data_IF_985048549042
#
_entry.id   IF_985048549042
#
_cell.length_a   1.000
_cell.length_b   1.000
_cell.length_c   1.000
_cell.angle_alpha   90.00
_cell.angle_beta   90.00
_cell.angle_gamma   90.00
#
_symmetry.space_group_name_H-M   'P 1'
#
loop_
_entity.id
_entity.type
_entity.pdbx_description
1 polymer ?
#
# COMPACT_ATOMS: atom_id res chain seq x y z
N UNK A 1 32.78 -9.24 28.38
CA UNK A 1 32.79 -7.70 28.02
C UNK A 1 31.61 -7.72 28.56
N UNK A 2 31.81 -6.15 29.43
CA UNK A 2 30.58 -5.42 29.66
C UNK A 2 29.57 -4.99 28.85
N UNK A 3 27.99 -5.63 29.21
CA UNK A 3 27.16 -5.17 27.54
C UNK A 3 27.15 -3.42 27.06
N UNK A 4 26.90 -3.24 26.23
CA UNK A 4 26.84 -1.54 25.65
C UNK A 4 25.51 -1.16 25.87
N UNK A 5 25.28 0.04 27.02
CA UNK A 5 24.12 0.60 27.98
C UNK A 5 23.24 1.85 26.73
N UNK A 6 22.22 0.95 26.27
CA UNK A 6 21.62 1.55 25.20
C UNK A 6 20.20 2.11 25.99
N UNK A 7 19.87 3.61 26.39
CA UNK A 7 19.51 4.63 26.95
C UNK A 7 17.55 4.72 26.29
N UNK A 8 16.47 4.14 26.78
CA UNK A 8 15.59 4.23 25.47
C UNK A 8 14.52 5.59 26.10
N UNK A 9 14.18 6.65 25.52
CA UNK A 9 13.34 7.78 25.71
C UNK A 9 12.00 7.67 25.18
N UNK A 10 11.18 7.70 25.45
CA UNK A 10 9.65 7.35 24.86
C UNK A 10 9.16 8.87 24.23
N UNK A 11 8.41 9.18 23.42
CA UNK A 11 8.41 10.26 22.57
C UNK A 11 6.58 9.83 21.97
N UNK A 12 6.56 11.14 21.02
CA UNK A 12 5.44 11.10 19.73
C UNK A 12 5.75 10.90 18.31
N UNK A 13 7.32 11.48 17.91
CA UNK A 13 8.70 10.68 17.24
C UNK A 13 9.45 11.71 17.37
N UNK A 14 9.99 11.76 15.91
CA UNK A 14 11.68 12.53 15.99
C UNK A 14 11.13 14.15 15.75
N UNK A 15 11.46 14.98 16.08
CA UNK A 15 11.78 16.19 15.54
C UNK A 15 13.02 16.63 14.41
N UNK A 16 13.21 16.72 12.92
CA UNK A 16 14.33 16.70 12.64
C UNK A 16 15.08 18.07 12.33
N UNK A 17 14.65 19.21 12.59
CA UNK A 17 14.98 19.74 12.97
C UNK A 17 15.89 20.35 14.29
N UNK A 18 15.34 19.52 15.07
CA UNK A 18 15.76 19.69 16.52
C UNK A 18 16.67 18.94 16.94
N UNK A 19 16.84 17.96 15.73
CA UNK A 19 17.91 16.63 16.08
C UNK A 19 17.33 15.70 17.46
N UNK A 20 16.10 16.25 17.70
CA UNK A 20 15.66 15.77 19.11
C UNK A 20 14.41 14.85 19.23
N UNK A 21 13.88 13.72 20.27
CA UNK A 21 12.77 13.31 20.15
C UNK A 21 11.61 14.65 19.88
N UNK A 22 10.81 14.12 19.75
CA UNK A 22 9.51 15.04 19.16
C UNK A 22 8.16 14.76 20.25
N UNK A 23 8.01 15.54 21.00
CA UNK A 23 6.83 15.91 22.66
C UNK A 23 6.94 14.57 22.91
N UNK A 24 8.60 14.55 24.20
CA UNK A 24 8.81 13.48 25.04
C UNK A 24 7.49 12.69 26.00
N UNK A 25 7.03 11.63 26.04
CA UNK A 25 6.11 11.11 27.25
C UNK A 25 7.13 10.13 28.28
N UNK A 26 6.43 10.46 29.12
CA UNK A 26 6.62 9.09 30.26
C UNK A 26 6.40 7.44 29.90
N UNK A 27 7.28 6.56 30.52
CA UNK A 27 7.33 5.14 30.30
C UNK A 27 5.79 4.61 30.14
N UNK A 28 5.45 5.15 31.50
CA UNK A 28 3.75 4.53 31.87
C UNK A 28 2.79 5.27 30.73
N UNK A 29 3.05 6.64 30.37
CA UNK A 29 1.89 6.76 28.80
C UNK A 29 2.46 6.03 27.72
N UNK A 30 3.94 5.60 27.41
CA UNK A 30 3.80 5.00 26.33
C UNK A 30 3.71 3.40 26.46
N UNK A 31 3.78 2.76 27.44
CA UNK A 31 2.75 1.47 27.99
C UNK A 31 1.22 1.72 27.70
N UNK A 32 0.93 2.66 28.34
CA UNK A 32 -0.87 2.17 28.47
C UNK A 32 -0.72 2.23 26.79
N UNK A 33 -0.53 3.19 26.02
CA UNK A 33 -0.37 3.58 24.41
C UNK A 33 0.08 2.09 24.14
N UNK A 34 1.04 1.19 24.35
CA UNK A 34 0.86 -0.05 23.54
C UNK A 34 -0.05 -0.85 23.64
N UNK A 35 -0.55 -0.58 25.13
CA UNK A 35 -2.01 -1.72 25.18
C UNK A 35 -2.69 -1.13 25.03
N UNK A 36 -3.48 -0.03 24.63
CA UNK A 36 -4.34 0.19 23.73
C UNK A 36 -4.54 0.63 22.93
N UNK A 37 -3.33 0.11 22.04
CA UNK A 37 -3.83 0.39 20.60
C UNK A 37 -3.45 2.14 19.68
N UNK A 38 -2.87 2.63 20.59
CA UNK A 38 -2.16 4.41 20.03
C UNK A 38 -0.88 4.38 20.09
N UNK A 39 -0.54 5.08 18.96
CA UNK A 39 0.57 5.64 18.51
C UNK A 39 1.63 6.37 19.75
N UNK A 40 2.93 5.29 19.87
CA UNK A 40 4.27 6.58 19.99
C UNK A 40 5.39 5.93 19.46
N UNK A 41 6.61 6.38 20.30
CA UNK A 41 7.99 5.73 19.25
C UNK A 41 8.71 6.12 20.82
N UNK A 42 9.70 5.21 20.41
CA UNK A 42 10.94 4.93 21.63
C UNK A 42 12.36 5.60 20.70
N UNK A 43 13.18 6.33 21.12
CA UNK A 43 14.19 7.12 21.19
C UNK A 43 15.71 6.28 21.35
N UNK A 44 16.26 5.42 20.77
CA UNK A 44 17.24 4.34 21.23
C UNK A 44 18.92 5.31 21.20
N UNK A 45 19.34 5.24 22.29
CA UNK A 45 20.52 6.46 22.13
C UNK A 45 21.92 5.63 23.15
N UNK A 46 22.90 5.37 22.55
CA UNK A 46 24.38 5.44 23.07
C UNK A 46 25.28 6.50 23.07
N UNK A 47 25.70 6.58 24.42
CA UNK A 47 26.18 8.31 24.98
C UNK A 47 25.72 9.48 24.50
N UNK A 48 24.47 9.83 24.96
CA UNK A 48 23.11 10.10 24.65
C UNK A 48 23.05 10.61 23.20
N UNK A 49 23.76 10.14 21.85
CA UNK A 49 23.68 9.96 20.43
C UNK A 49 22.34 9.53 20.18
N UNK A 50 21.46 9.77 19.43
CA UNK A 50 20.37 8.94 18.90
C UNK A 50 20.88 8.10 17.82
N UNK A 51 20.42 6.98 17.98
CA UNK A 51 20.59 5.78 17.12
C UNK A 51 19.79 4.85 16.52
N UNK A 52 18.72 4.89 16.87
CA UNK A 52 17.60 4.36 16.34
C UNK A 52 16.09 4.78 16.84
N UNK A 53 15.40 5.08 15.87
CA UNK A 53 13.86 5.47 16.44
C UNK A 53 12.61 4.51 16.15
N UNK A 54 12.12 3.94 17.06
CA UNK A 54 11.15 2.62 16.53
C UNK A 54 9.84 3.52 17.02
N UNK A 55 8.72 3.45 15.58
CA UNK A 55 7.29 3.93 15.72
C UNK A 55 6.38 2.52 15.96
N UNK A 56 5.95 3.11 16.65
CA UNK A 56 5.01 1.75 17.40
C UNK A 56 3.47 2.32 17.02
N UNK A 57 2.55 1.74 16.47
CA UNK A 57 1.14 1.81 16.32
C UNK A 57 0.43 0.12 16.40
N UNK A 58 0.44 -0.26 17.77
CA UNK A 58 -0.04 -1.96 17.67
C UNK A 58 -1.50 -1.84 17.03
N UNK A 59 -2.40 -0.46 17.08
CA UNK A 59 -3.94 -0.71 16.43
C UNK A 59 -3.65 -1.10 15.42
N UNK A 60 -2.71 -0.12 14.42
CA UNK A 60 -2.89 -0.47 12.91
C UNK A 60 -1.72 -1.53 12.60
N UNK A 61 -1.28 -2.52 13.50
CA UNK A 61 -0.20 -3.74 13.95
C UNK A 61 0.83 -3.37 12.99
N UNK A 62 1.42 -2.35 12.97
CA UNK A 62 2.65 -1.33 12.56
C UNK A 62 3.72 -0.92 13.58
N UNK A 63 5.15 -1.52 13.21
CA UNK A 63 6.26 -0.96 13.87
C UNK A 63 7.10 -0.48 12.60
N UNK A 64 7.54 0.54 12.98
CA UNK A 64 8.75 1.20 12.33
C UNK A 64 10.32 1.62 12.57
N UNK A 65 11.06 0.62 12.74
CA UNK A 65 12.51 1.02 13.05
C UNK A 65 12.90 1.71 12.17
N UNK A 66 14.20 3.20 12.33
CA UNK A 66 14.63 3.81 11.86
C UNK A 66 16.33 3.46 12.16
N UNK A 67 17.35 3.60 11.79
CA UNK A 67 18.82 3.80 11.99
C UNK A 67 18.97 5.67 11.48
N UNK A 68 19.99 6.47 12.19
CA UNK A 68 20.17 7.52 11.83
C UNK A 68 21.43 7.27 11.07
N UNK A 69 21.82 8.37 10.13
CA UNK A 69 23.28 8.40 9.84
C UNK A 69 23.93 9.57 10.84
N UNK A 70 25.25 10.00 10.17
CA UNK A 70 26.27 10.60 10.78
C UNK A 70 25.81 12.54 10.93
N UNK A 71 24.58 12.64 10.32
CA UNK A 71 24.41 14.09 10.27
C UNK A 71 22.72 13.92 10.83
N UNK A 72 22.46 12.93 11.79
CA UNK A 72 21.27 13.02 12.30
C UNK A 72 19.82 12.58 11.29
N UNK A 73 20.49 12.33 9.93
CA UNK A 73 18.89 11.58 9.65
C UNK A 73 18.99 10.52 9.88
N UNK A 74 17.19 9.97 9.32
CA UNK A 74 16.81 8.64 8.94
C UNK A 74 17.59 8.32 7.77
N UNK A 75 18.19 7.11 7.61
CA UNK A 75 19.03 6.82 6.48
C UNK A 75 18.76 5.01 6.33
N UNK A 76 18.50 4.65 7.45
CA UNK A 76 17.70 3.09 7.11
C UNK A 76 16.21 3.25 7.82
N UNK A 77 14.81 2.35 6.98
CA UNK A 77 13.56 1.92 7.33
C UNK A 77 13.71 0.50 7.53
N UNK A 78 13.12 -0.36 8.04
CA UNK A 78 12.00 -1.22 8.51
C UNK A 78 11.16 -0.81 8.60
N UNK A 79 10.27 -1.24 7.61
CA UNK A 79 8.48 -1.34 8.25
C UNK A 79 8.03 -2.90 8.44
N UNK A 80 7.74 -3.43 9.54
CA UNK A 80 6.83 -4.71 9.89
C UNK A 80 5.78 -4.38 10.09
N UNK A 81 5.06 -5.25 9.63
CA UNK A 81 3.19 -5.58 9.98
C UNK A 81 3.16 -6.99 11.11
N UNK A 82 2.26 -6.35 11.44
CA UNK A 82 2.00 -7.56 12.90
C UNK A 82 0.10 -8.47 12.38
N UNK A 83 0.65 -9.88 11.38
CA UNK A 83 -0.06 -10.79 11.48
C UNK A 83 -0.39 -11.55 12.22
N UNK A 84 -0.61 -11.34 13.24
CA UNK A 84 -1.21 -11.44 14.44
C UNK A 84 -0.19 -13.09 15.45
N UNK A 85 0.72 -13.43 14.65
CA UNK A 85 1.78 -14.42 15.55
C UNK A 85 3.14 -14.08 15.31
N UNK A 86 3.61 -13.26 14.74
CA UNK A 86 4.92 -13.02 14.11
C UNK A 86 5.00 -10.86 13.74
N UNK A 87 5.66 -10.79 13.66
CA UNK A 87 5.71 -9.46 12.63
C UNK A 87 6.44 -9.52 11.74
N UNK A 88 5.74 -9.28 10.33
CA UNK A 88 6.59 -9.68 8.90
C UNK A 88 7.28 -8.35 8.77
N UNK A 89 8.66 -8.00 8.06
CA UNK A 89 8.95 -6.91 7.39
C UNK A 89 8.62 -7.40 6.13
N UNK A 90 7.96 -5.81 5.88
CA UNK A 90 7.35 -5.48 4.45
C UNK A 90 7.91 -4.82 3.89
N UNK A 91 8.87 -3.93 4.20
CA UNK A 91 9.48 -2.94 3.46
C UNK A 91 10.67 -2.69 4.11
N UNK A 92 12.01 -2.61 3.06
CA UNK A 92 13.07 -1.64 3.63
C UNK A 92 13.71 -1.31 2.92
N UNK A 93 13.99 0.04 3.56
CA UNK A 93 14.41 1.46 2.92
C UNK A 93 15.71 1.92 3.25
N UNK A 94 16.52 2.16 2.37
CA UNK A 94 17.75 3.15 2.78
C UNK A 94 17.70 4.19 1.79
N UNK A 95 18.23 5.15 2.12
CA UNK A 95 18.31 6.66 1.55
C UNK A 95 19.82 7.10 1.64
N UNK A 96 21.01 7.11 0.95
CA UNK A 96 22.29 7.18 0.53
C UNK A 96 22.72 8.88 -0.01
N UNK A 97 22.37 9.57 0.84
CA UNK A 97 23.01 11.34 1.35
C UNK A 97 24.25 11.28 0.33
N UNK A 98 24.87 11.77 -0.72
CA UNK A 98 26.03 12.46 -1.13
C UNK A 98 26.57 13.28 -0.58
N UNK A 99 25.87 14.69 -0.06
CA UNK A 99 25.93 15.53 0.57
C UNK A 99 24.88 16.10 1.81
N UNK A 100 25.81 16.44 2.66
CA UNK A 100 25.18 16.68 4.07
C UNK A 100 24.35 17.82 4.33
N UNK A 101 24.01 18.33 3.23
CA UNK A 101 22.78 19.64 3.04
C UNK A 101 21.77 18.78 2.39
N UNK A 102 21.54 17.73 1.78
CA UNK A 102 20.18 17.46 1.24
C UNK A 102 19.60 16.74 2.36
N UNK A 103 17.91 17.20 1.93
CA UNK A 103 17.01 16.62 3.32
C UNK A 103 16.93 15.18 3.64
N UNK A 104 16.38 14.92 5.00
CA UNK A 104 16.26 13.68 5.47
C UNK A 104 15.58 12.47 4.14
N UNK A 105 14.74 12.53 3.32
CA UNK A 105 14.39 11.82 2.72
C UNK A 105 14.26 12.24 0.83
N UNK A 106 15.32 13.02 0.85
CA UNK A 106 15.91 14.19 -0.25
C UNK A 106 16.80 12.85 -0.88
N UNK A 107 17.40 11.84 -0.54
CA UNK A 107 18.48 11.80 -1.26
C UNK A 107 18.27 11.22 -2.87
N UNK A 108 19.55 11.86 -3.23
CA UNK A 108 19.89 11.17 -4.70
C UNK A 108 19.46 9.77 -5.02
N UNK A 109 20.05 9.13 -3.98
CA UNK A 109 19.61 7.75 -4.43
C UNK A 109 18.96 7.13 -3.15
N UNK A 110 18.27 6.24 -3.53
CA UNK A 110 17.48 5.31 -2.30
C UNK A 110 17.12 4.01 -3.15
N UNK A 111 17.38 3.10 -2.07
CA UNK A 111 17.09 1.93 -1.98
C UNK A 111 15.52 1.33 -1.95
N UNK A 112 14.71 0.62 -2.47
CA UNK A 112 13.38 -0.29 -1.39
C UNK A 112 13.16 -1.54 -1.77
N UNK A 113 13.03 -2.31 -0.58
CA UNK A 113 12.96 -3.99 -0.69
C UNK A 113 11.51 -4.28 -0.65
N UNK A 114 10.86 -4.88 -1.04
CA UNK A 114 9.52 -4.99 -0.55
C UNK A 114 9.37 -6.55 -0.48
N UNK A 115 8.66 -7.03 0.57
CA UNK A 115 9.04 -8.31 1.41
C UNK A 115 7.25 -8.98 0.87
N UNK A 116 7.23 -10.20 0.46
CA UNK A 116 5.57 -10.57 0.41
C UNK A 116 5.76 -12.20 0.95
N UNK A 117 4.66 -12.79 1.71
CA UNK A 117 4.84 -14.33 1.62
C UNK A 117 5.03 -14.78 0.16
N UNK A 118 6.30 -15.77 0.94
CA UNK A 118 6.61 -16.68 -0.59
C UNK A 118 6.78 -15.93 -1.78
N UNK A 119 6.65 -15.10 -1.90
CA UNK A 119 7.47 -14.79 -2.91
C UNK A 119 8.94 -13.88 -3.51
N UNK A 120 9.71 -13.84 -4.52
CA UNK A 120 10.76 -13.20 -4.07
C UNK A 120 10.67 -11.74 -3.61
N UNK A 121 11.83 -11.11 -3.53
CA UNK A 121 11.38 -9.77 -2.81
C UNK A 121 12.06 -8.88 -4.15
N UNK A 122 11.13 -7.92 -4.22
CA UNK A 122 11.33 -7.00 -5.11
C UNK A 122 11.89 -5.40 -4.65
N UNK A 123 13.04 -5.54 -5.26
CA UNK A 123 13.85 -4.75 -4.83
C UNK A 123 13.94 -3.98 -6.20
N UNK A 124 13.80 -2.08 -5.61
CA UNK A 124 13.29 -0.91 -6.84
C UNK A 124 14.31 0.09 -6.15
N UNK A 125 15.81 0.29 -7.23
CA UNK A 125 16.39 1.55 -6.56
C UNK A 125 16.03 2.19 -7.78
N UNK A 126 16.07 3.80 -7.07
CA UNK A 126 15.48 5.09 -7.09
C UNK A 126 16.86 5.86 -7.52
N UNK A 127 17.43 6.17 -8.66
CA UNK A 127 18.29 7.14 -8.88
C UNK A 127 18.24 8.19 -9.63
N UNK A 128 18.67 9.53 -9.00
CA UNK A 128 17.77 10.94 -9.35
C UNK A 128 18.00 11.27 -10.67
N UNK A 129 19.60 10.91 -11.16
CA UNK A 129 19.99 10.89 -12.46
C UNK A 129 19.62 9.90 -13.55
N UNK A 130 19.12 8.78 -13.03
CA UNK A 130 19.59 7.66 -13.97
C UNK A 130 18.48 7.08 -14.07
N UNK A 131 17.08 7.54 -12.84
CA UNK A 131 15.64 7.07 -13.21
C UNK A 131 15.40 5.55 -12.00
N UNK A 132 14.76 5.10 -12.43
CA UNK A 132 14.24 4.01 -11.38
C UNK A 132 14.66 2.65 -12.31
N UNK A 133 15.36 1.95 -11.40
CA UNK A 133 15.49 -0.05 -11.78
C UNK A 133 14.50 -0.72 -10.88
N UNK A 134 14.12 -2.21 -11.43
CA UNK A 134 13.47 -2.67 -10.78
C UNK A 134 14.08 -4.55 -10.87
N UNK A 135 14.49 -5.40 -9.98
CA UNK A 135 14.79 -6.55 -9.92
C UNK A 135 14.23 -7.19 -8.98
N UNK A 136 14.30 -8.56 -8.67
CA UNK A 136 13.42 -9.41 -8.10
C UNK A 136 14.48 -10.68 -7.54
N UNK A 137 14.63 -10.21 -6.03
CA UNK A 137 16.04 -11.14 -5.33
C UNK A 137 15.47 -12.15 -4.85
N UNK A 138 15.80 -13.90 -5.00
CA UNK A 138 15.25 -14.75 -3.92
C UNK A 138 16.15 -14.82 -2.44
N UNK A 139 16.04 -14.37 -1.57
CA UNK A 139 16.84 -14.22 -0.17
C UNK A 139 16.12 -15.47 0.00
N UNK A 140 17.57 -16.11 0.98
CA UNK A 140 17.93 -17.21 1.54
C UNK A 140 17.28 -17.35 2.61
N UNK A 141 16.15 -18.15 3.05
CA UNK A 141 15.73 -18.26 3.92
C UNK A 141 14.60 -17.00 4.71
N UNK A 142 14.05 -17.34 6.07
CA UNK A 142 12.56 -16.89 6.73
C UNK A 142 13.23 -15.40 7.10
N UNK A 143 14.13 -14.80 6.63
CA UNK A 143 14.77 -13.15 7.44
C UNK A 143 13.79 -12.26 7.28
N UNK A 144 12.43 -12.44 7.27
CA UNK A 144 11.51 -11.17 7.12
C UNK A 144 10.47 -11.77 8.46
N UNK A 145 10.86 -12.66 9.27
CA UNK A 145 9.57 -13.13 10.90
C UNK A 145 10.61 -12.76 11.53
N UNK A 146 10.08 -11.55 12.81
CA UNK A 146 10.37 -11.44 14.19
C UNK A 146 9.01 -11.63 14.60
N UNK A 147 9.82 -11.92 16.28
CA UNK A 147 8.52 -12.75 16.87
C UNK A 147 7.33 -11.03 17.49
N UNK A 148 6.62 -11.00 17.70
CA UNK A 148 5.61 -9.66 17.82
C UNK A 148 6.59 -8.93 19.11
N UNK A 149 6.07 -7.70 18.71
CA UNK A 149 6.81 -6.25 19.68
C UNK A 149 5.99 -6.85 21.19
N UNK A 150 6.98 -7.21 22.35
CA UNK A 150 6.64 -7.04 23.24
C UNK A 150 7.21 -5.16 24.31
N UNK A 151 6.19 -4.65 24.61
CA UNK A 151 6.94 -3.38 25.35
C UNK A 151 8.14 -3.54 25.92
N UNK A 152 9.46 -2.29 25.41
CA UNK A 152 10.55 -2.76 26.05
C UNK A 152 11.59 -3.75 25.54
N UNK A 153 11.08 -4.76 24.55
CA UNK A 153 11.73 -5.74 23.74
C UNK A 153 11.66 -5.00 22.42
N UNK A 154 12.50 -4.41 21.76
CA UNK A 154 13.03 -3.83 21.05
C UNK A 154 13.69 -4.30 19.84
N UNK A 155 12.83 -4.57 18.53
CA UNK A 155 13.10 -5.59 17.33
C UNK A 155 14.77 -4.58 16.67
N UNK A 156 15.76 -4.56 17.07
CA UNK A 156 16.88 -3.79 16.74
C UNK A 156 18.56 -5.36 17.36
N UNK A 157 19.24 -4.69 16.08
CA UNK A 157 20.33 -5.78 16.26
C UNK A 157 21.90 -4.70 17.12
N UNK A 158 22.40 -5.25 17.76
CA UNK A 158 23.64 -4.31 17.81
C UNK A 158 24.11 -3.90 16.35
N UNK A 159 24.48 -4.07 15.14
CA UNK A 159 24.62 -3.64 14.19
C UNK A 159 24.15 -2.62 13.78
N UNK A 160 22.60 -2.44 14.00
CA UNK A 160 22.01 -1.34 13.75
C UNK A 160 22.05 0.34 14.57
N UNK A 161 22.47 -0.46 15.74
CA UNK A 161 22.96 0.88 16.36
C UNK A 161 24.62 1.08 17.02
N UNK A 162 25.34 0.13 16.01
CA UNK A 162 26.54 0.42 15.88
C UNK A 162 27.37 -0.50 17.60
N UNK A 163 27.00 -1.19 18.04
CA UNK A 163 27.45 -1.84 18.93
C UNK A 163 27.67 -3.41 18.36
N UNK A 164 28.96 -3.96 19.39
CA UNK A 164 28.87 -5.08 18.73
C UNK A 164 29.39 -5.76 20.12
N UNK A 165 28.84 -5.72 21.18
CA UNK A 165 28.80 -6.30 22.78
C UNK A 165 26.90 -6.03 22.81
N UNK A 166 26.82 -7.33 23.85
CA UNK A 166 25.53 -7.34 23.88
C UNK A 166 24.86 -6.30 24.47
N UNK A 167 23.20 -6.25 24.49
CA UNK A 167 22.72 -4.73 24.06
C UNK A 167 22.46 -4.75 26.02
N UNK A 168 21.85 -3.90 26.71
CA UNK A 168 21.20 -3.79 28.20
C UNK A 168 20.70 -2.44 27.83
N UNK A 169 19.18 -2.55 27.62
CA UNK A 169 18.18 -1.43 27.48
C UNK A 169 18.27 -0.50 28.44
N UNK A 170 17.75 0.38 29.07
CA UNK A 170 17.63 1.29 29.91
C UNK A 170 16.55 2.92 30.12
N UNK A 171 15.62 2.19 30.42
CA UNK A 171 14.70 3.57 30.80
C UNK A 171 15.29 5.16 30.81
N UNK A 172 15.32 6.09 29.83
CA UNK A 172 15.89 6.95 30.37
C UNK A 172 14.97 7.61 31.20
N UNK A 173 15.30 8.95 31.93
CA UNK A 173 14.58 9.48 32.95
C UNK A 173 13.53 10.08 32.47
N UNK A 174 12.30 10.07 32.75
CA UNK A 174 10.79 10.56 32.86
C UNK A 174 11.45 12.37 32.41
N UNK A 175 10.16 12.78 31.12
CA UNK A 175 10.80 14.22 30.99
C UNK A 175 9.36 14.69 32.49
N UNK A 176 10.40 16.00 32.83
CA UNK A 176 9.51 16.51 33.97
C UNK A 176 7.97 16.92 33.39
N UNK A 177 8.17 17.45 32.10
CA UNK A 177 6.61 17.62 31.41
C UNK A 177 6.15 17.16 30.41
N UNK A 178 4.96 16.64 30.35
CA UNK A 178 4.21 15.67 28.95
C UNK A 178 4.21 16.37 28.61
N UNK A 179 3.87 16.25 26.56
CA UNK A 179 2.98 17.27 26.03
C UNK A 179 1.44 16.76 26.22
N UNK A 180 1.08 18.05 26.72
CA UNK A 180 -0.58 17.73 26.21
C UNK A 180 -1.45 18.17 25.15
N UNK A 181 -2.61 17.79 24.93
CA UNK A 181 -3.19 17.12 23.94
C UNK A 181 -3.01 16.42 23.18
N UNK A 182 -3.60 15.97 21.79
CA UNK A 182 -3.61 15.28 20.78
C UNK A 182 -2.25 14.71 20.84
N UNK A 183 -2.42 13.89 19.82
CA UNK A 183 -0.97 13.50 19.02
C UNK A 183 -1.15 14.08 17.73
N UNK A 184 0.75 14.71 17.43
CA UNK A 184 0.72 15.32 16.65
C UNK A 184 2.04 14.85 15.57
N UNK A 185 2.53 13.98 16.17
CA UNK A 185 3.62 13.21 15.19
C UNK A 185 3.35 13.38 13.61
N UNK A 186 4.49 13.87 13.40
CA UNK A 186 4.18 13.56 11.69
C UNK A 186 4.54 12.18 10.46
N UNK A 187 3.50 11.71 11.50
CA UNK A 187 3.96 10.07 11.14
C UNK A 187 2.64 9.39 11.50
N UNK A 188 2.28 8.15 10.35
CA UNK A 188 1.42 7.57 10.80
C UNK A 188 1.57 5.86 9.65
N UNK A 189 0.90 4.81 10.69
CA UNK A 189 1.12 3.70 9.70
C UNK A 189 0.94 3.84 8.61
N UNK A 190 1.90 3.17 7.76
CA UNK A 190 0.93 3.18 6.23
C UNK A 190 -0.05 2.27 6.00
N UNK A 191 -1.03 2.86 5.35
CA UNK A 191 -2.56 2.26 5.08
C UNK A 191 -2.40 1.98 3.85
N UNK A 192 -3.50 0.70 3.91
CA UNK A 192 -3.58 0.42 2.12
C UNK A 192 -4.63 1.83 1.52
N UNK A 193 -4.93 1.25 0.43
CA UNK A 193 -5.72 1.85 -0.95
C UNK A 193 -6.65 1.84 0.04
N UNK A 194 -7.77 2.93 0.07
CA UNK A 194 -9.13 2.62 0.48
C UNK A 194 -9.96 3.51 -1.03
N UNK A 195 -11.33 3.15 -0.92
CA UNK A 195 -12.01 3.38 -1.96
C UNK A 195 -11.96 4.65 -1.79
N UNK A 196 -12.61 5.99 -3.13
CA UNK A 196 -12.92 7.03 -3.38
C UNK A 196 -13.74 7.80 -3.80
N UNK A 197 -15.34 7.66 -3.63
CA UNK A 197 -16.14 8.68 -3.68
C UNK A 197 -17.00 7.25 -4.63
N UNK A 198 -16.69 5.95 -4.49
CA UNK A 198 -17.30 5.23 -5.69
C UNK A 198 -18.81 4.80 -5.60
N UNK A 199 -19.69 5.44 -4.74
CA UNK A 199 -20.99 5.73 -4.96
C UNK A 199 -21.42 6.69 -5.75
N UNK A 200 -20.61 7.84 -5.79
CA UNK A 200 -20.90 9.06 -6.40
C UNK A 200 -20.74 8.83 -8.06
N UNK A 201 -19.75 8.02 -8.15
CA UNK A 201 -19.57 7.39 -9.45
C UNK A 201 -20.80 6.81 -10.39
N UNK A 202 -21.68 6.12 -9.61
CA UNK A 202 -23.37 5.86 -9.79
C UNK A 202 -24.44 6.92 -10.06
N UNK A 203 -24.02 8.08 -9.56
CA UNK A 203 -25.36 9.16 -9.35
C UNK A 203 -24.76 10.09 -10.49
N UNK A 204 -25.73 10.42 -11.52
CA UNK A 204 -25.78 10.90 -12.83
C UNK A 204 -26.07 12.54 -12.11
N UNK A 205 -25.13 13.36 -12.97
CA UNK A 205 -24.78 14.62 -13.10
C UNK A 205 -24.15 15.15 -11.63
N UNK A 206 -23.40 14.15 -11.12
CA UNK A 206 -22.25 14.27 -9.94
C UNK A 206 -21.70 14.73 -10.50
N UNK A 207 -20.76 16.33 -9.90
CA UNK A 207 -19.82 16.27 -10.07
C UNK A 207 -18.02 16.34 -9.34
N UNK A 208 -17.21 15.93 -9.66
CA UNK A 208 -16.16 15.38 -9.03
C UNK A 208 -14.78 16.10 -9.68
N UNK A 209 -14.53 16.65 -8.40
CA UNK A 209 -13.11 17.28 -8.55
C UNK A 209 -12.37 16.49 -7.87
N UNK A 210 -10.72 15.83 -8.71
CA UNK A 210 -9.76 15.14 -8.18
C UNK A 210 -8.29 16.16 -7.37
N UNK A 211 -7.34 15.63 -6.90
CA UNK A 211 -6.35 16.49 -6.34
C UNK A 211 -5.69 16.92 -6.72
N UNK A 212 -5.78 16.99 -7.97
CA UNK A 212 -5.12 18.11 -9.52
C UNK A 212 -5.93 18.67 -9.60
N UNK A 213 -7.17 19.26 -9.49
CA UNK A 213 -8.51 20.40 -9.59
C UNK A 213 -8.70 19.97 -10.61
N UNK A 214 -8.97 18.79 -11.60
CA UNK A 214 -9.54 18.29 -12.71
C UNK A 214 -11.06 18.16 -12.11
N UNK A 215 -12.34 18.78 -13.11
CA UNK A 215 -13.45 18.99 -13.14
C UNK A 215 -14.03 17.26 -13.81
N UNK A 216 -14.73 16.30 -12.94
CA UNK A 216 -15.63 15.23 -14.10
C UNK A 216 -17.02 15.34 -13.97
N UNK A 217 -17.29 14.93 -14.51
CA UNK A 217 -19.28 14.89 -14.79
C UNK A 217 -19.53 13.75 -15.02
N UNK A 218 -20.33 13.08 -13.85
CA UNK A 218 -20.65 11.60 -13.87
C UNK A 218 -22.01 11.38 -15.48
N UNK A 219 -21.88 10.79 -16.19
CA UNK A 219 -22.60 10.71 -16.89
C UNK A 219 -24.09 9.69 -16.21
N UNK A 220 -24.69 9.25 -17.06
CA UNK A 220 -26.07 7.89 -16.81
C UNK A 220 -25.30 6.57 -17.07
N UNK A 221 -25.14 5.98 -15.69
CA UNK A 221 -24.51 4.44 -16.03
C UNK A 221 -25.26 3.65 -16.64
N UNK A 222 -24.46 3.34 -17.66
CA UNK A 222 -24.69 2.06 -18.82
C UNK A 222 -24.93 0.91 -18.08
N UNK A 223 -25.87 0.11 -18.47
CA UNK A 223 -26.22 -1.27 -18.21
C UNK A 223 -25.39 -1.84 -19.31
N UNK A 224 -24.77 -3.23 -18.50
CA UNK A 224 -23.60 -4.22 -19.58
C UNK A 224 -24.53 -4.93 -19.87
N UNK A 225 -25.12 -6.38 -18.63
CA UNK A 225 -26.22 -7.14 -18.82
C UNK A 225 -26.66 -7.62 -17.37
N UNK A 226 -27.27 -8.95 -17.34
CA UNK A 226 -26.96 -10.02 -16.05
C UNK A 226 -25.99 -10.85 -16.20
N UNK A 227 -24.99 -10.45 -15.37
CA UNK A 227 -23.89 -11.13 -15.05
C UNK A 227 -24.42 -12.57 -14.15
N UNK A 228 -24.13 -13.62 -14.71
CA UNK A 228 -24.96 -15.36 -14.18
C UNK A 228 -23.62 -16.01 -13.53
N UNK A 229 -23.76 -16.17 -12.11
CA UNK A 229 -22.94 -16.49 -11.51
C UNK A 229 -23.61 -18.37 -10.93
N UNK A 230 -23.69 -19.25 -11.23
CA UNK A 230 -23.58 -20.78 -11.34
C UNK A 230 -23.12 -21.03 -9.72
N UNK A 231 -22.06 -20.72 -9.89
CA UNK A 231 -21.30 -21.34 -8.62
C UNK A 231 -21.30 -20.00 -7.17
N UNK A 232 -21.54 -19.13 -7.43
CA UNK A 232 -21.64 -18.04 -6.96
C UNK A 232 -19.71 -17.23 -6.18
N UNK A 233 -18.94 -17.83 -7.46
CA UNK A 233 -17.53 -17.71 -7.07
C UNK A 233 -17.54 -16.40 -8.31
N UNK A 234 -16.88 -15.47 -7.54
CA UNK A 234 -16.77 -14.15 -8.90
C UNK A 234 -15.19 -14.05 -9.10
N UNK A 235 -14.70 -13.60 -10.69
CA UNK A 235 -13.55 -13.48 -10.51
C UNK A 235 -13.47 -12.01 -11.36
N UNK A 236 -12.53 -11.52 -11.37
CA UNK A 236 -12.02 -10.14 -11.99
C UNK A 236 -10.83 -10.13 -12.81
N UNK A 237 -11.11 -9.98 -13.77
CA UNK A 237 -9.66 -10.53 -15.10
C UNK A 237 -9.52 -9.92 -16.69
N UNK A 238 -8.26 -9.59 -16.51
CA UNK A 238 -8.07 -9.41 -18.23
C UNK A 238 -8.75 -10.89 -18.90
N UNK A 239 -10.00 -10.55 -19.70
CA UNK A 239 -10.23 -11.91 -20.85
C UNK A 239 -8.99 -12.67 -21.63
N UNK A 240 -8.31 -11.18 -22.23
CA UNK A 240 -7.49 -11.73 -23.36
C UNK A 240 -5.79 -12.16 -22.77
N UNK A 241 -5.91 -12.21 -21.52
CA UNK A 241 -4.68 -12.85 -20.73
C UNK A 241 -4.59 -13.53 -19.49
N UNK A 242 -5.78 -14.40 -19.51
CA UNK A 242 -6.17 -15.04 -18.13
C UNK A 242 -5.19 -16.27 -18.25
N UNK A 243 -4.42 -16.90 -19.51
CA UNK A 243 -3.39 -17.83 -19.32
C UNK A 243 -2.29 -17.68 -19.13
N UNK A 244 -1.80 -16.25 -19.41
CA UNK A 244 0.01 -15.46 -18.66
C UNK A 244 -0.61 -15.13 -17.11
N UNK A 245 -1.48 -15.09 -16.76
CA UNK A 245 -1.51 -14.60 -15.35
C UNK A 245 -1.41 -15.12 -14.20
N UNK A 246 -1.22 -16.57 -14.54
CA UNK A 246 -1.20 -17.85 -13.83
C UNK A 246 -2.20 -17.99 -12.99
N UNK A 247 -2.59 -19.13 -11.94
CA UNK A 247 -3.70 -19.82 -11.31
C UNK A 247 -4.34 -18.80 -10.22
N UNK A 248 -3.49 -18.22 -9.34
CA UNK A 248 -3.80 -17.27 -8.71
C UNK A 248 -4.22 -15.97 -8.90
N UNK A 249 -4.07 -15.41 -9.67
CA UNK A 249 -4.35 -14.04 -10.31
C UNK A 249 -5.71 -14.29 -10.75
N UNK A 250 -6.06 -15.74 -11.07
CA UNK A 250 -7.25 -15.66 -11.92
C UNK A 250 -8.06 -16.54 -10.86
N UNK A 251 -7.42 -16.34 -9.23
CA UNK A 251 -8.80 -17.05 -8.79
C UNK A 251 -9.54 -16.34 -8.00
N UNK A 252 -10.81 -16.81 -7.95
CA UNK A 252 -11.88 -16.19 -7.37
C UNK A 252 -11.99 -15.36 -6.28
N UNK A 253 -12.38 -14.55 -5.54
CA UNK A 253 -12.43 -13.32 -4.64
C UNK A 253 -13.41 -14.72 -3.25
N UNK A 254 -12.50 -14.74 -2.11
CA UNK A 254 -12.53 -14.60 -1.15
C UNK A 254 -14.35 -14.83 -0.89
N UNK A 255 -14.97 -14.04 -1.20
CA UNK A 255 -16.64 -13.75 -0.74
C UNK A 255 -17.12 -14.27 -1.87
N UNK A 256 -18.24 -15.09 -1.70
CA UNK A 256 -19.35 -16.06 -2.52
C UNK A 256 -20.15 -15.27 -2.47
N UNK A 257 -21.34 -14.97 -3.40
CA UNK A 257 -22.93 -14.45 -3.61
C UNK A 257 -23.50 -16.06 -3.68
N UNK A 258 -24.72 -15.59 -3.40
CA UNK A 258 -25.60 -16.92 -4.04
C UNK A 258 -25.28 -16.86 -5.35
N UNK A 259 -25.41 -18.30 -5.77
CA UNK A 259 -25.39 -18.51 -7.08
C UNK A 259 -27.12 -17.95 -7.97
N UNK A 260 -26.80 -17.50 -8.73
CA UNK A 260 -27.74 -16.58 -9.51
C UNK A 260 -27.30 -15.59 -10.85
N UNK A 261 -28.37 -14.44 -10.95
CA UNK A 261 -28.23 -13.76 -11.73
C UNK A 261 -28.01 -12.11 -11.36
N UNK A 262 -27.28 -11.53 -11.97
CA UNK A 262 -26.57 -10.41 -10.96
C UNK A 262 -26.69 -8.99 -12.11
N UNK A 263 -27.36 -7.84 -12.04
CA UNK A 263 -27.24 -6.88 -12.24
C UNK A 263 -25.81 -6.12 -12.86
N UNK A 264 -25.42 -5.86 -13.94
CA UNK A 264 -23.86 -5.02 -14.06
C UNK A 264 -24.11 -3.98 -14.98
N UNK A 265 -23.51 -2.75 -14.35
CA UNK A 265 -23.07 -1.67 -14.99
C UNK A 265 -22.48 -0.85 -14.78
N UNK A 266 -22.03 -0.39 -15.75
CA UNK A 266 -20.66 0.60 -16.35
C UNK A 266 -20.79 2.07 -15.12
N UNK A 267 -19.99 2.49 -14.33
CA UNK A 267 -19.74 4.14 -14.33
C UNK A 267 -19.14 4.86 -15.37
N UNK A 268 -19.75 6.09 -16.14
CA UNK A 268 -19.23 6.86 -17.30
C UNK A 268 -18.84 8.23 -16.37
N UNK A 269 -17.37 8.67 -16.90
CA UNK A 269 -17.46 10.02 -16.60
C UNK A 269 -16.51 10.66 -17.19
N UNK A 270 -16.69 11.92 -17.49
CA UNK A 270 -16.13 13.01 -18.37
C UNK A 270 -15.09 14.20 -18.13
N UNK A 271 -14.20 14.57 -18.46
CA UNK A 271 -13.41 16.06 -18.14
C UNK A 271 -14.62 17.11 -17.81
N UNK A 272 -14.82 17.90 -17.22
CA UNK A 272 -15.86 19.12 -17.50
C UNK A 272 -15.47 19.89 -18.83
N UNK A 273 -16.26 20.26 -19.78
CA UNK A 273 -16.20 20.88 -20.86
C UNK A 273 -15.11 20.07 -22.17
N UNK A 274 -14.29 19.02 -21.67
CA UNK A 274 -14.00 18.54 -22.41
C UNK A 274 -13.34 16.77 -22.91
N UNK A 275 -13.31 16.27 -23.70
CA UNK A 275 -13.14 14.48 -23.81
C UNK A 275 -14.38 13.67 -23.93
N UNK A 276 -13.68 12.39 -24.31
CA UNK A 276 -14.55 11.75 -24.21
C UNK A 276 -15.13 10.60 -23.28
N UNK A 277 -16.56 10.16 -23.10
CA UNK A 277 -16.79 9.48 -21.48
C UNK A 277 -15.68 8.16 -21.53
N UNK A 278 -15.33 8.12 -20.02
CA UNK A 278 -14.30 7.47 -19.87
C UNK A 278 -15.18 6.38 -18.69
N UNK A 279 -15.00 4.67 -18.65
CA UNK A 279 -15.21 3.55 -17.60
C UNK A 279 -14.57 4.16 -16.68
N UNK A 280 -14.98 4.84 -15.38
CA UNK A 280 -14.57 4.98 -14.07
C UNK A 280 -14.85 3.81 -13.19
N UNK A 281 -15.76 3.07 -12.87
CA UNK A 281 -15.92 1.69 -12.00
C UNK A 281 -17.02 1.16 -13.04
N UNK A 282 -16.80 -0.33 -12.99
CA UNK A 282 -17.78 -1.49 -13.20
C UNK A 282 -18.63 -2.07 -11.88
N UNK A 283 -20.02 -2.07 -11.67
CA UNK A 283 -20.81 -2.48 -10.54
C UNK A 283 -21.21 -3.73 -11.12
N UNK A 284 -20.97 -4.71 -10.16
CA UNK A 284 -22.51 -5.83 -10.06
C UNK A 284 -22.98 -5.88 -8.87
N UNK A 285 -24.26 -5.37 -9.36
CA UNK A 285 -25.38 -4.86 -8.37
C UNK A 285 -25.60 -6.38 -7.30
N UNK A 286 -25.61 -6.49 -6.17
CA UNK A 286 -26.41 -7.90 -5.63
C UNK A 286 -27.08 -7.10 -4.80
N UNK A 287 -27.79 -6.41 -4.13
CA UNK A 287 -29.36 -6.00 -3.51
C UNK A 287 -29.33 -3.79 -3.78
N UNK A 288 -30.41 -3.97 -3.35
CA UNK A 288 -30.87 -2.45 -4.00
C UNK A 288 -30.11 -1.43 -2.13
N UNK A 289 -30.02 -2.50 -0.94
CA UNK A 289 -29.74 -1.57 0.18
C UNK A 289 -28.76 -0.54 0.00
N UNK A 290 -28.15 0.17 0.84
CA UNK A 290 -27.84 1.45 0.49
C UNK A 290 -25.87 0.78 1.18
N UNK A 291 -24.92 1.04 0.27
CA UNK A 291 -23.31 0.63 1.00
C UNK A 291 -23.24 1.67 2.59
N UNK A 292 -22.77 0.91 3.76
CA UNK A 292 -22.53 1.26 4.96
C UNK A 292 -21.01 1.33 4.80
N UNK A 293 -19.95 0.46 4.34
CA UNK A 293 -18.79 -0.08 4.37
C UNK A 293 -18.22 -0.53 3.18
N UNK A 294 -17.21 -0.17 2.95
CA UNK A 294 -16.57 -1.35 2.06
C UNK A 294 -15.23 -1.33 2.55
N UNK A 295 -14.75 -2.89 1.77
CA UNK A 295 -13.98 -3.93 1.87
C UNK A 295 -12.99 -4.37 0.42
N UNK A 296 -11.59 -4.43 0.39
CA UNK A 296 -11.31 -4.77 -0.30
C UNK A 296 -11.54 -6.05 -0.55
N UNK A 297 -12.01 -6.48 -2.17
CA UNK A 297 -12.46 -8.15 -2.24
C UNK A 297 -10.74 -8.49 -2.72
N UNK A 298 -10.71 -9.59 -1.27
CA UNK A 298 -9.25 -10.51 -1.19
C UNK A 298 -9.35 -11.60 -2.16
N UNK A 299 -8.41 -12.29 -2.86
CA UNK A 299 -8.44 -14.05 -3.05
C UNK A 299 -8.00 -14.83 -1.54
N UNK A 300 -7.76 -15.79 -2.51
CA UNK A 300 -7.21 -16.81 -1.02
C UNK A 300 -5.38 -16.85 -0.70
N UNK A 301 -5.01 -16.54 -0.07
CA UNK A 301 -3.84 -16.13 0.48
C UNK A 301 -3.54 -14.49 0.47
N UNK A 302 -4.07 -13.77 0.21
CA UNK A 302 -3.91 -11.98 0.33
C UNK A 302 -4.31 -11.90 1.67
N UNK A 303 -3.66 -11.19 2.73
CA UNK A 303 -3.80 -10.35 3.27
C UNK A 303 -3.68 -8.94 3.49
N UNK A 304 -4.56 -7.87 3.88
CA UNK A 304 -4.66 -6.82 3.71
C UNK A 304 -3.79 -5.96 4.89
N UNK A 305 -3.57 -6.64 5.69
CA UNK A 305 -2.55 -6.51 6.98
C UNK A 305 -1.13 -6.36 6.59
N UNK A 306 -0.56 -6.94 5.41
CA UNK A 306 0.45 -6.79 4.41
C UNK A 306 0.69 -5.12 3.65
N UNK A 307 -1.18 -4.97 3.31
CA UNK A 307 -0.47 -3.56 2.41
C UNK A 307 0.20 -2.08 2.96
N UNK A 308 0.69 -1.55 2.42
CA UNK A 308 1.97 -0.29 2.34
C UNK A 308 0.68 0.94 2.25
N UNK A 309 1.66 1.82 2.00
CA UNK A 309 0.78 2.93 2.06
C UNK A 309 0.00 3.12 0.18
N UNK A 310 -1.32 3.18 -0.04
CA UNK A 310 -2.14 3.07 -1.14
C UNK A 310 -1.92 2.03 -1.95
N UNK A 311 -1.34 1.40 -1.08
CA UNK A 311 -1.04 -0.53 -2.07
C UNK A 311 -2.81 -0.94 -1.75
N UNK A 312 -2.79 -2.11 -3.00
CA UNK A 312 -4.01 -2.55 -3.17
C UNK A 312 -3.66 -4.06 -3.89
N UNK A 313 -4.35 -5.28 -3.44
CA UNK A 313 -4.37 -6.00 -4.46
C UNK A 313 -5.43 -6.40 -5.26
N UNK A 314 -5.21 -6.48 -6.49
CA UNK A 314 -6.00 -6.04 -7.69
C UNK A 314 -5.78 -7.12 -8.93
N UNK A 315 -6.66 -7.10 -9.75
CA UNK A 315 -6.63 -7.45 -11.40
C UNK A 315 -5.77 -6.62 -12.28
N UNK A 316 -4.62 -7.30 -12.98
CA UNK A 316 -3.80 -6.89 -14.06
C UNK A 316 -4.79 -6.84 -15.18
N UNK A 317 -4.91 -5.46 -16.23
CA UNK A 317 -5.47 -5.35 -17.54
C UNK A 317 -4.37 -5.26 -18.40
N UNK A 318 -3.91 -5.74 -19.22
CA UNK A 318 -2.77 -5.37 -20.41
C UNK A 318 -3.53 -5.43 -21.93
N UNK A 319 -5.12 -5.47 -21.96
CA UNK A 319 -5.56 -5.06 -23.13
C UNK A 319 -6.50 -4.08 -23.23
N UNK A 320 -6.70 -3.31 -22.43
CA UNK A 320 -7.36 -2.54 -21.91
C UNK A 320 -8.83 -2.60 -21.70
N UNK A 321 -9.35 -4.17 -21.45
CA UNK A 321 -10.26 -4.75 -21.08
C UNK A 321 -10.71 -5.30 -20.21
N UNK A 322 -11.25 -5.40 -19.26
CA UNK A 322 -11.58 -6.18 -17.94
C UNK A 322 -12.81 -6.79 -18.03
N UNK A 323 -13.06 -7.88 -17.10
CA UNK A 323 -14.32 -8.92 -17.27
C UNK A 323 -14.39 -8.97 -15.83
N UNK A 324 -16.02 -8.53 -15.24
CA UNK A 324 -16.10 -9.97 -14.41
C UNK A 324 -16.83 -11.72 -15.00
N UNK A 325 -16.70 -12.44 -14.51
CA UNK A 325 -16.75 -13.44 -14.19
C UNK A 325 -17.23 -14.86 -13.30
N UNK A 326 -18.53 -15.63 -13.34
CA UNK A 326 -18.05 -16.73 -12.80
C UNK A 326 -16.71 -17.49 -12.35
N UNK A 327 -16.34 -18.05 -11.62
CA UNK A 327 -15.30 -19.37 -11.42
C UNK A 327 -15.07 -20.23 -12.32
N UNK A 328 -16.30 -20.91 -13.00
CA UNK A 328 -16.76 -21.55 -13.41
C UNK A 328 -16.27 -21.61 -15.07
N UNK A 329 -16.65 -20.03 -15.77
CA UNK A 329 -16.11 -19.65 -16.96
C UNK A 329 -14.33 -19.39 -17.08
N UNK A 330 -13.72 -19.57 -16.21
CA UNK A 330 -12.53 -19.20 -16.81
C UNK A 330 -11.65 -20.33 -17.35
N UNK A 331 -12.18 -21.96 -17.60
CA UNK A 331 -11.68 -22.88 -18.11
C UNK A 331 -11.91 -22.38 -19.29
N UNK A 332 -13.38 -22.18 -19.38
CA UNK A 332 -13.99 -22.08 -20.98
C UNK A 332 -13.10 -20.48 -21.45
N UNK A 333 -12.41 -19.65 -20.68
CA UNK A 333 -11.68 -18.77 -21.35
C UNK A 333 -10.82 -19.40 -21.99
N UNK A 334 -9.78 -19.97 -21.60
CA UNK A 334 -8.57 -20.15 -21.59
C UNK A 334 -8.90 -21.35 -23.01
N UNK A 335 -9.52 -22.13 -23.44
CA UNK A 335 -10.36 -22.82 -24.32
C UNK A 335 -10.51 -22.07 -25.29
N UNK A 336 -11.33 -20.98 -25.37
CA UNK A 336 -11.56 -19.57 -26.03
C UNK A 336 -10.57 -18.99 -26.88
N UNK A 337 -9.21 -18.95 -26.24
CA UNK A 337 -7.66 -18.41 -26.97
C UNK A 337 -7.10 -19.26 -27.99
N UNK A 338 -7.27 -19.96 -27.86
CA UNK A 338 -6.70 -21.08 -28.74
C UNK A 338 -7.08 -21.32 -30.04
N UNK A 339 -8.58 -20.28 -30.36
CA UNK A 339 -9.02 -20.27 -31.47
C UNK A 339 -8.80 -18.43 -31.90
N UNK A 340 -8.08 -18.55 -33.19
CA UNK A 340 -7.35 -17.48 -33.96
C UNK A 340 -8.24 -16.01 -34.42
N UNK A 341 -9.38 -15.76 -33.32
CA UNK A 341 -10.20 -14.95 -33.26
C UNK A 341 -10.11 -14.14 -32.20
N UNK A 342 -8.96 -13.08 -32.35
CA UNK A 342 -8.93 -11.73 -31.37
C UNK A 342 -9.81 -10.94 -31.64
N UNK A 343 -10.37 -10.72 -32.60
CA UNK A 343 -11.37 -10.33 -33.01
C UNK A 343 -12.66 -10.19 -32.05
N UNK A 344 -13.20 -11.34 -31.45
CA UNK A 344 -14.33 -11.42 -30.79
C UNK A 344 -13.96 -10.97 -29.34
N UNK A 345 -12.96 -10.09 -28.80
CA UNK A 345 -12.88 -9.58 -27.68
C UNK A 345 -13.90 -8.65 -27.20
N UNK A 346 -14.79 -7.77 -27.90
CA UNK A 346 -15.66 -7.20 -28.33
C UNK A 346 -16.93 -8.07 -28.24
N UNK A 347 -17.20 -8.90 -27.27
CA UNK A 347 -18.29 -10.00 -27.62
C UNK A 347 -19.38 -9.10 -27.38
N UNK A 348 -20.05 -8.63 -28.46
CA UNK A 348 -22.16 -8.30 -28.13
C UNK A 348 -22.46 -9.17 -27.48
N UNK A 349 -22.76 -9.09 -26.08
CA UNK A 349 -23.38 -9.97 -25.37
C UNK A 349 -24.36 -10.21 -25.83
N UNK A 350 -25.33 -11.20 -26.16
CA UNK A 350 -26.22 -11.63 -27.33
C UNK A 350 -27.60 -10.72 -26.60
N UNK A 351 -28.90 -10.50 -27.23
CA UNK A 351 -29.93 -9.09 -26.99
C UNK A 351 -30.36 -9.65 -25.56
N UNK A 352 -30.68 -10.66 -25.16
CA UNK A 352 -31.09 -10.84 -23.64
C UNK A 352 -30.19 -10.60 -22.48
N UNK A 353 -28.77 -10.84 -23.11
CA UNK A 353 -28.01 -9.54 -21.90
C UNK A 353 -27.50 -10.38 -20.73
N UNK A 354 -27.83 -12.37 -20.79
CA UNK A 354 -27.55 -13.23 -19.32
C UNK A 354 -25.88 -13.70 -19.86
N UNK A 355 -25.39 -13.24 -19.24
CA UNK A 355 -23.60 -14.29 -19.63
C UNK A 355 -22.74 -14.01 -18.46
N UNK A 356 -21.78 -16.16 -18.56
CA UNK A 356 -21.03 -15.90 -17.08
C UNK A 356 -19.99 -14.95 -17.47
N UNK A 357 -19.74 -14.34 -18.21
CA UNK A 357 -18.81 -13.34 -18.43
C UNK A 357 -19.54 -12.28 -18.90
N UNK A 358 -19.06 -10.96 -18.51
CA UNK A 358 -19.14 -9.43 -18.87
C UNK A 358 -18.11 -8.54 -18.70
N UNK A 359 -18.26 -8.25 -19.96
CA UNK A 359 -16.91 -7.68 -20.16
C UNK A 359 -17.20 -5.94 -20.13
N UNK A 360 -16.12 -5.06 -19.82
CA UNK A 360 -15.77 -3.72 -19.79
C UNK A 360 -14.54 -2.75 -20.18
N UNK A 361 -14.44 -1.68 -20.56
CA UNK A 361 -13.43 -1.03 -20.50
C UNK A 361 -12.77 -1.00 -19.67
N UNK A 362 -11.22 -0.73 -19.35
CA UNK A 362 -10.85 -0.33 -17.89
C UNK A 362 -10.03 1.07 -17.64
N UNK A 363 -11.32 1.97 -18.18
CA UNK A 363 -10.37 3.43 -17.98
C UNK A 363 -9.21 4.12 -19.03
N UNK A 364 -8.23 3.77 -18.73
CA UNK A 364 -7.25 4.71 -18.67
C UNK A 364 -6.46 3.43 -19.86
N UNK A 365 -6.85 1.97 -19.95
CA UNK A 365 -6.10 0.89 -20.32
C UNK A 365 -5.72 0.22 -19.58
N UNK A 366 -3.98 -0.01 -19.52
CA UNK A 366 -3.73 -1.48 -18.54
C UNK A 366 -3.19 -0.88 -17.34
N UNK A 367 -3.03 -1.81 -16.47
CA UNK A 367 -2.83 -1.52 -15.47
C UNK A 367 -3.35 -2.70 -14.42
N UNK A 368 -3.58 -2.22 -13.19
CA UNK A 368 -3.65 -3.02 -12.07
C UNK A 368 -5.17 -1.97 -11.07
N UNK A 369 -6.33 -2.65 -11.04
CA UNK A 369 -7.31 -2.09 -10.97
C UNK A 369 -7.93 -3.16 -9.12
N UNK A 370 -8.15 -2.82 -8.28
CA UNK A 370 -8.57 -2.74 -7.20
C UNK A 370 -10.83 -3.23 -7.18
N UNK A 371 -10.75 -4.59 -6.77
CA UNK A 371 -12.49 -5.04 -6.83
C UNK A 371 -12.39 -4.58 -4.83
N UNK A 372 -13.94 -3.49 -5.14
CA UNK A 372 -14.51 -3.31 -3.78
C UNK A 372 -15.45 -4.14 -3.62
N UNK A 373 -15.80 -4.31 -2.03
CA UNK A 373 -16.96 -4.72 -1.82
C UNK A 373 -17.81 -4.34 -0.87
N UNK A 374 -18.71 -3.66 -1.28
CA UNK A 374 -19.88 -3.15 -0.46
C UNK A 374 -20.57 -3.94 0.43
N UNK A 375 -20.58 -3.36 1.55
CA UNK A 375 -21.82 -4.03 2.22
C UNK A 375 -22.35 -3.05 2.69
N UNK A 376 -23.99 -3.46 3.08
CA UNK A 376 -24.93 -2.75 4.09
C UNK A 376 -24.84 -2.55 5.56
N UNK A 377 -25.54 -2.38 6.45
CA UNK A 377 -25.43 -1.85 7.69
C UNK A 377 -25.68 -3.33 8.69
N UNK A 378 -25.72 -4.37 8.11
CA UNK A 378 -26.06 -5.21 8.76
C UNK A 378 -24.63 -6.74 8.17
N UNK A 379 -23.69 -6.08 7.49
CA UNK A 379 -22.71 -6.56 6.93
C UNK A 379 -23.05 -7.15 5.54
N UNK A 380 -24.22 -7.67 5.19
CA UNK A 380 -24.58 -8.52 3.78
C UNK A 380 -23.88 -7.96 2.65
N UNK A 381 -23.15 -8.44 1.37
CA UNK A 381 -23.06 -7.65 0.47
C UNK A 381 -24.24 -7.09 -0.36
N UNK A 382 -24.01 -5.80 -0.56
CA UNK A 382 -24.79 -5.35 -1.61
C UNK A 382 -24.01 -5.09 -3.05
N UNK A 383 -23.04 -4.88 -3.19
CA UNK A 383 -22.32 -5.08 -4.94
C UNK A 383 -20.91 -5.38 -4.53
N UNK A 384 -20.26 -5.22 -5.90
CA UNK A 384 -18.52 -5.72 -6.19
C UNK A 384 -18.50 -4.28 -7.02
N UNK A 385 -17.38 -3.78 -6.78
CA UNK A 385 -16.89 -2.44 -8.11
C UNK A 385 -15.77 -2.96 -7.86
N UNK A 386 -15.49 -2.90 -9.78
CA UNK A 386 -14.09 -2.70 -9.85
C UNK A 386 -13.77 -0.96 -10.47
N UNK A 387 -12.60 -0.88 -9.80
CA UNK A 387 -12.58 0.68 -9.39
C UNK A 387 -11.16 1.03 -10.41
N UNK A 388 -11.79 1.68 -11.78
CA UNK A 388 -10.41 2.38 -12.49
C UNK A 388 -9.67 2.93 -12.18
N UNK A 389 -9.60 3.55 -11.18
CA UNK A 389 -9.28 4.53 -10.39
C UNK A 389 -8.47 6.06 -10.78
N UNK A 390 -9.62 6.44 -11.80
CA UNK A 390 -9.56 7.72 -12.34
C UNK A 390 -9.46 8.91 -11.84
N UNK A 391 -9.95 9.06 -10.39
CA UNK A 391 -9.96 9.67 -9.54
C UNK A 391 -8.89 10.21 -9.12
N UNK A 392 -7.98 9.43 -8.49
CA UNK A 392 -6.73 9.43 -7.70
C UNK A 392 -7.30 9.83 -5.82
N UNK A 393 -6.31 10.72 -5.45
CA UNK A 393 -6.29 11.09 -4.08
C UNK A 393 -6.97 12.35 -3.59
N UNK A 394 -7.85 12.72 -2.99
CA UNK A 394 -8.29 14.37 -2.63
C UNK A 394 -9.44 14.81 -2.94
N UNK A 395 -10.22 13.92 -3.79
CA UNK A 395 -11.46 14.21 -4.19
C UNK A 395 -13.03 15.01 -3.24
N UNK A 396 -12.99 15.88 -4.40
CA UNK A 396 -14.66 16.74 -3.35
C UNK A 396 -15.68 16.22 -4.57
N UNK A 397 -16.69 15.95 -4.10
CA UNK A 397 -18.10 15.31 -4.47
C UNK A 397 -19.29 16.56 -4.26
N UNK A 398 -19.84 16.76 -5.51
CA UNK A 398 -20.84 17.83 -5.36
C UNK A 398 -21.88 17.19 -6.47
N UNK A 399 -23.10 16.28 -5.78
CA UNK A 399 -24.15 15.47 -6.14
C UNK A 399 -25.30 16.05 -5.85
N UNK A 400 -25.82 15.82 -6.85
CA UNK A 400 -27.32 16.29 -6.57
C UNK A 400 -28.23 15.85 -5.57
N UNK A 401 -28.88 16.67 -4.97
CA UNK A 401 -29.37 15.89 -3.64
C UNK A 401 -28.41 16.24 -2.74
N UNK A 402 -27.71 16.25 -2.18
CA UNK A 402 -26.62 15.68 -0.95
C UNK A 402 -26.40 17.20 -0.57
N UNK A 403 -27.49 17.40 0.57
CA UNK A 403 -26.98 18.45 1.50
C UNK A 403 -26.34 18.13 2.33
N UNK A 404 -25.02 19.27 2.32
CA UNK A 404 -23.86 18.74 2.78
C UNK A 404 -23.63 18.19 4.26
N UNK A 405 -23.48 17.25 4.18
CA UNK A 405 -23.03 16.10 5.30
C UNK A 405 -21.88 15.64 4.76
N UNK A 406 -20.97 15.55 4.16
CA UNK A 406 -19.61 15.62 4.04
C UNK A 406 -18.68 16.22 3.97
N UNK A 407 -18.12 17.41 4.78
CA UNK A 407 -17.15 18.01 4.89
C UNK A 407 -16.08 16.89 5.44
N UNK A 408 -14.83 17.07 4.91
CA UNK A 408 -13.37 16.97 5.50
C UNK A 408 -12.95 15.70 5.80
N UNK A 409 -12.74 14.79 5.72
CA UNK A 409 -11.58 13.72 5.58
C UNK A 409 -10.27 14.81 5.11
N UNK A 410 -9.71 16.14 5.73
CA UNK A 410 -9.08 16.58 5.34
C UNK A 410 -7.17 15.72 5.66
N UNK A 411 -6.73 14.92 4.82
CA UNK A 411 -6.17 14.44 4.66
C UNK A 411 -4.75 15.85 4.58
N UNK A 412 -4.00 15.96 5.04
CA UNK A 412 -2.96 17.20 4.56
C UNK A 412 -1.88 16.16 3.57
N UNK A 413 -1.53 17.20 2.80
CA UNK A 413 -0.73 16.60 1.79
C UNK A 413 0.72 16.64 2.59
N UNK A 414 1.03 15.42 2.29
CA UNK A 414 2.50 14.96 1.72
C UNK A 414 2.93 15.33 0.37
N UNK A 415 3.62 16.12 -0.30
CA UNK A 415 4.45 16.20 -1.66
C UNK A 415 4.23 14.74 -2.37
N UNK A 416 3.52 14.71 -3.48
CA UNK A 416 3.27 13.29 -4.37
C UNK A 416 4.46 13.14 -4.93
N UNK A 417 4.85 12.14 -5.26
CA UNK A 417 5.86 11.63 -6.04
C UNK A 417 4.87 10.97 -7.24
N UNK A 418 5.54 11.83 -8.30
CA UNK A 418 4.79 11.58 -9.55
C UNK A 418 5.47 10.17 -10.20
N UNK A 419 4.07 9.23 -10.60
CA UNK A 419 4.67 8.19 -11.47
C UNK A 419 5.34 8.59 -12.91
N UNK A 420 6.32 8.24 -12.77
CA UNK A 420 6.84 8.34 -14.14
C UNK A 420 6.55 7.20 -14.88
N UNK A 421 6.56 7.25 -16.22
CA UNK A 421 5.97 6.53 -16.80
C UNK A 421 7.69 5.41 -17.28
N UNK A 422 7.52 4.15 -17.62
CA UNK A 422 8.43 3.25 -17.87
C UNK A 422 8.54 3.34 -19.55
N UNK A 423 9.65 3.97 -19.20
CA UNK A 423 10.73 4.30 -20.68
C UNK A 423 12.28 3.16 -20.65
N UNK A 424 12.07 2.49 -22.21
CA UNK A 424 12.94 1.45 -22.40
C UNK A 424 14.04 1.40 -22.16
N UNK A 425 14.72 -0.17 -21.87
CA UNK A 425 15.91 0.00 -20.70
C UNK A 425 16.96 -0.74 -21.80
N UNK A 426 17.43 0.06 -22.23
CA UNK A 426 19.21 0.23 -22.54
C UNK A 426 20.06 0.47 -21.89
N UNK A 427 20.27 -0.68 -20.89
CA UNK A 427 21.43 -0.60 -20.05
C UNK A 427 21.61 -1.50 -18.78
N UNK A 428 20.42 -2.41 -18.55
CA UNK A 428 20.58 -3.15 -17.64
C UNK A 428 21.55 -4.34 -16.93
N UNK A 429 22.51 -4.63 -17.71
CA UNK A 429 23.54 -5.53 -17.34
C UNK A 429 24.26 -4.68 -15.98
N UNK A 430 23.97 -3.71 -15.66
CA UNK A 430 24.75 -3.19 -14.46
C UNK A 430 24.23 -3.36 -12.77
N UNK A 431 22.81 -4.06 -13.20
CA UNK A 431 22.38 -3.85 -12.12
C UNK A 431 21.76 -5.19 -11.35
N UNK A 432 22.66 -6.57 -11.95
CA UNK A 432 21.89 -7.89 -11.15
C UNK A 432 21.75 -7.69 -9.82
N UNK A 433 20.99 -8.58 -9.82
CA UNK A 433 20.44 -9.00 -8.39
C UNK A 433 21.66 -8.84 -7.03
N UNK A 434 22.44 -8.97 -7.78
CA UNK A 434 24.14 -9.26 -7.08
C UNK A 434 24.24 -7.73 -6.51
N UNK A 435 24.50 -6.79 -7.78
CA UNK A 435 25.12 -5.11 -7.38
C UNK A 435 23.79 -4.61 -5.91
N UNK A 436 22.66 -5.07 -6.35
CA UNK A 436 22.09 -4.78 -5.12
C UNK A 436 22.09 -5.25 -3.76
N UNK A 437 22.17 -6.36 -3.93
CA UNK A 437 22.46 -6.47 -2.17
C UNK A 437 24.24 -6.19 -1.88
N UNK A 438 24.42 -6.31 -2.92
CA UNK A 438 26.27 -5.66 -2.64
C UNK A 438 26.64 -3.70 -2.31
N UNK A 439 25.11 -3.26 -3.06
CA UNK A 439 25.16 -1.80 -2.35
C UNK A 439 24.69 -2.14 -1.16
N UNK A 440 23.21 -3.18 -0.63
CA UNK A 440 22.84 -3.18 0.35
C UNK A 440 23.87 -3.40 1.61
N UNK A 441 24.85 -4.26 1.44
CA UNK A 441 26.04 -4.92 2.16
C UNK A 441 27.08 -3.44 2.69
N UNK A 442 27.41 -3.14 1.27
CA UNK A 442 28.31 -1.55 1.39
C UNK A 442 27.62 -0.68 2.27
N UNK A 443 26.23 -0.60 2.14
CA UNK A 443 25.85 0.62 2.85
C UNK A 443 25.50 0.20 4.41
N UNK A 444 25.59 -1.13 4.85
CA UNK A 444 25.44 -1.90 6.30
C UNK A 444 26.62 -1.75 6.56
N UNK A 445 27.49 -2.00 5.96
CA UNK A 445 29.12 -2.23 6.48
C UNK A 445 29.45 -0.95 6.27
N UNK A 446 29.27 0.36 5.65
CA UNK A 446 29.98 1.68 5.71
C UNK A 446 29.56 2.31 7.21
N UNK A 447 27.79 2.08 7.48
CA UNK A 447 27.43 2.42 8.68
C UNK A 447 28.18 1.20 9.94
N UNK A 448 28.61 0.30 9.71
CA UNK A 448 28.94 -0.55 10.75
C UNK A 448 30.67 0.19 10.80
N UNK A 449 31.23 -0.02 9.86
CA UNK A 449 32.72 0.89 10.01
C UNK A 449 32.32 2.11 10.62
N UNK A 450 31.77 3.09 10.21
CA UNK A 450 31.40 4.36 10.81
C UNK A 450 31.27 4.47 11.94
N UNK A 451 30.01 3.51 12.64
CA UNK A 451 30.34 3.57 14.09
C UNK A 451 31.36 2.68 15.09
N UNK A 452 32.42 1.99 14.51
CA UNK A 452 33.17 1.52 15.18
C UNK A 452 34.51 2.56 14.95
N UNK A 453 34.77 3.43 14.05
CA UNK A 453 35.47 4.66 14.17
C UNK A 453 35.31 5.22 15.20
N UNK A 454 33.76 5.82 14.85
CA UNK A 454 33.82 7.03 16.21
C UNK A 454 34.20 6.28 17.37
N UNK A 455 33.52 5.48 17.83
CA UNK A 455 33.70 4.60 19.18
C UNK A 455 35.52 4.45 19.23
N UNK A 456 36.23 4.71 18.68
CA UNK A 456 37.73 4.42 18.94
C UNK A 456 38.12 2.84 18.83
N UNK A 457 37.89 1.94 18.43
CA UNK A 457 37.47 0.88 17.75
C UNK A 457 38.46 0.72 15.98
#
# INVERSE_FOLDING_TARGET
MEPTRVEVAYCEGWDAAAHAAFRPLKEQTARERHSTGRRYAALLSIDAEPRALIQVDTGAGYVGVFSFDLAGRRSLKFSYRDLGDHLMLRELKAWRHVDDDEPEFGADLRITFRFWPDEPVRATLDDARRGQFTSYVKLPGPLHRIPLLEFGRWPVDGWLLGAFEPLEFVTAADPEREAEGPFWAPWSAPEGARPTALEALFVPGARIRNGQGDVFEVREPRAVGKLRLPTGRIVAADPATVELQGEQAVAPYTVTLTPGEYAMETARMRTAGRGTDMVAAARVRVSEEPVATWELALRPGQDERLLGASEFFGFVVDSGTAAFMDASAVDALAAYQDADDAEAAEATIPGDGVSELLTFPSGKGDGSYPVWIGRDAVGSVTCLVADMRLLGRGVEVDAPGSSARNAMATARQVPGIAQLEVHDVAGIEAFSSQGILEFFNDTADAQAEFWARRMGR
#
